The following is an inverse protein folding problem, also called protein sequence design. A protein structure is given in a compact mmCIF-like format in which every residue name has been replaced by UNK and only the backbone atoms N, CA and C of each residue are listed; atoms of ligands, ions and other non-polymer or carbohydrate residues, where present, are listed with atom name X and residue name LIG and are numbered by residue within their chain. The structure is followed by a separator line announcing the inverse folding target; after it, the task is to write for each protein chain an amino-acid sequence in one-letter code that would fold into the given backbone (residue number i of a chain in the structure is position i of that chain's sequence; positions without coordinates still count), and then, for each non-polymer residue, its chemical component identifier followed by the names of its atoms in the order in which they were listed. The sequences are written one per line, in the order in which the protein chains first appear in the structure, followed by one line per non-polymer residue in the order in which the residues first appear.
data_IF_936160277344
#
_entry.id   IF_936160277344
#
_cell.length_a   1.000
_cell.length_b   1.000
_cell.length_c   1.000
_cell.angle_alpha   90.00
_cell.angle_beta   90.00
_cell.angle_gamma   90.00
#
_symmetry.space_group_name_H-M   'P 1'
#
loop_
_entity.id
_entity.type
_entity.pdbx_description
1 polymer ?
#
# COMPACT_ATOMS: atom_id res chain seq x y z
N UNK A 1 -33.19 10.27 33.74
CA UNK A 1 -33.47 11.04 34.98
C UNK A 1 -35.16 10.92 35.60
N UNK A 2 -35.20 9.61 36.33
CA UNK A 2 -37.34 9.86 36.57
C UNK A 2 -37.45 11.16 37.43
N UNK A 3 -38.03 11.95 37.26
CA UNK A 3 -38.86 12.84 38.11
C UNK A 3 -40.61 12.83 38.12
N UNK A 4 -40.73 13.21 39.74
CA UNK A 4 -42.15 13.66 39.98
C UNK A 4 -42.23 15.28 40.36
N UNK A 5 -43.16 15.64 39.27
CA UNK A 5 -43.05 17.43 38.57
C UNK A 5 -43.81 18.25 39.57
N UNK A 6 -44.24 17.46 40.96
CA UNK A 6 -44.49 17.67 42.75
C UNK A 6 -43.51 17.43 43.30
N UNK A 7 -42.28 17.07 43.06
CA UNK A 7 -41.17 16.96 43.96
C UNK A 7 -41.14 16.41 45.19
N UNK A 8 -42.76 15.74 45.67
CA UNK A 8 -42.46 15.45 46.90
C UNK A 8 -43.10 13.60 46.76
N UNK A 9 -42.99 12.98 45.60
CA UNK A 9 -44.00 11.34 45.53
C UNK A 9 -42.34 10.78 45.54
N UNK A 10 -42.35 9.58 45.80
CA UNK A 10 -41.66 8.73 46.12
C UNK A 10 -41.19 8.40 44.40
N UNK A 11 -40.21 8.12 43.66
CA UNK A 11 -40.04 7.87 42.54
C UNK A 11 -39.33 6.34 42.27
N UNK A 12 -39.45 5.36 41.80
CA UNK A 12 -38.67 4.28 41.65
C UNK A 12 -38.21 4.26 40.12
N UNK A 13 -37.10 2.84 40.17
CA UNK A 13 -36.46 3.14 38.91
C UNK A 13 -35.72 1.82 38.85
N UNK A 14 -35.79 1.15 37.84
CA UNK A 14 -35.76 -0.54 37.29
C UNK A 14 -34.81 -0.26 35.85
N UNK A 15 -33.45 -0.65 36.29
CA UNK A 15 -32.93 -0.42 35.31
C UNK A 15 -31.96 -2.21 34.57
N UNK A 16 -32.06 -2.41 33.49
CA UNK A 16 -31.72 -3.52 33.11
C UNK A 16 -30.87 -3.57 32.04
N UNK A 17 -29.82 -4.17 31.46
CA UNK A 17 -28.78 -3.85 30.15
C UNK A 17 -28.22 -5.37 29.94
N UNK A 18 -27.86 -5.26 28.32
CA UNK A 18 -26.74 -6.61 27.94
C UNK A 18 -25.44 -5.89 28.15
N UNK A 19 -25.15 -5.13 28.55
CA UNK A 19 -24.00 -4.53 28.85
C UNK A 19 -23.06 -5.48 29.72
N UNK A 20 -21.67 -5.73 29.96
CA UNK A 20 -21.50 -7.08 30.61
C UNK A 20 -21.19 -5.83 31.87
N UNK A 21 -20.87 -6.44 33.33
CA UNK A 21 -21.15 -6.25 34.27
C UNK A 21 -21.67 -4.78 34.46
N UNK A 22 -23.00 -4.34 33.97
CA UNK A 22 -23.22 -3.21 34.01
C UNK A 22 -23.98 -2.21 34.99
N UNK A 23 -23.70 -3.52 36.41
CA UNK A 23 -23.75 -2.71 38.17
C UNK A 23 -22.37 -1.75 38.19
N UNK A 24 -20.88 -2.43 37.79
CA UNK A 24 -19.76 -1.74 37.79
C UNK A 24 -19.75 -0.71 37.09
N UNK A 25 -20.44 -0.17 35.94
CA UNK A 25 -20.41 0.86 35.28
C UNK A 25 -21.04 2.27 35.78
N UNK A 26 -22.11 2.00 36.97
CA UNK A 26 -22.61 3.17 38.06
C UNK A 26 -21.88 3.92 38.81
N UNK A 27 -21.68 4.84 38.54
CA UNK A 27 -21.18 6.14 39.13
C UNK A 27 -21.87 6.58 40.42
N UNK A 28 -21.32 6.57 41.60
CA UNK A 28 -22.42 6.75 42.54
C UNK A 28 -22.11 8.90 42.64
N UNK A 29 -23.17 8.94 43.07
CA UNK A 29 -23.44 10.67 43.34
C UNK A 29 -22.50 10.93 44.78
N UNK A 30 -22.00 12.46 44.60
CA UNK A 30 -21.60 12.86 45.91
C UNK A 30 -22.20 13.15 47.20
N UNK A 31 -21.96 13.19 48.25
CA UNK A 31 -22.94 13.08 49.34
C UNK A 31 -22.64 14.41 50.27
N UNK A 32 -23.49 15.29 51.09
CA UNK A 32 -23.22 16.42 51.71
C UNK A 32 -24.14 16.96 52.66
N UNK A 33 -24.24 16.96 53.81
CA UNK A 33 -25.60 17.22 54.25
C UNK A 33 -26.80 16.65 54.63
N UNK A 34 -26.45 14.99 54.37
CA UNK A 34 -27.86 13.73 54.08
C UNK A 34 -28.52 13.95 52.95
N UNK A 35 -27.78 14.61 51.75
CA UNK A 35 -28.52 15.29 50.49
C UNK A 35 -26.97 14.56 49.43
N UNK A 36 -27.65 13.86 48.21
CA UNK A 36 -26.80 13.62 47.55
C UNK A 36 -26.35 14.82 45.78
N UNK A 37 -25.41 14.79 45.04
CA UNK A 37 -25.28 15.48 44.40
C UNK A 37 -24.70 14.71 43.19
N UNK A 38 -24.70 15.18 41.79
CA UNK A 38 -24.23 14.92 40.60
C UNK A 38 -23.02 16.17 40.23
N UNK A 39 -22.24 16.77 39.96
CA UNK A 39 -21.74 17.64 39.52
C UNK A 39 -21.61 17.37 38.06
N UNK A 40 -22.51 18.76 37.20
CA UNK A 40 -22.07 18.67 35.52
C UNK A 40 -23.21 17.76 35.46
N UNK A 41 -24.56 17.71 36.11
CA UNK A 41 -25.43 16.58 35.26
C UNK A 41 -25.70 16.93 33.95
N UNK A 42 -25.70 16.29 33.20
CA UNK A 42 -26.32 16.19 31.33
C UNK A 42 -25.35 17.66 30.98
N UNK A 43 -24.77 18.27 31.18
CA UNK A 43 -24.02 19.37 30.67
C UNK A 43 -24.43 20.63 31.89
N UNK A 44 -24.69 20.22 33.00
CA UNK A 44 -25.18 21.54 33.28
C UNK A 44 -24.47 22.06 34.58
N UNK A 45 -25.36 22.49 36.00
CA UNK A 45 -24.89 22.77 37.02
C UNK A 45 -25.25 21.76 37.76
N UNK A 46 -24.80 21.47 39.11
CA UNK A 46 -25.00 20.36 40.11
C UNK A 46 -26.25 20.16 40.82
N UNK A 47 -26.76 18.99 39.91
CA UNK A 47 -28.05 18.49 40.51
C UNK A 47 -27.74 18.08 41.73
N UNK A 48 -28.84 18.64 42.49
CA UNK A 48 -29.01 17.99 44.24
C UNK A 48 -30.21 16.93 43.99
N UNK A 49 -30.39 15.60 44.81
CA UNK A 49 -31.23 15.01 45.52
C UNK A 49 -31.71 14.62 46.83
N UNK A 50 -32.58 13.76 46.93
CA UNK A 50 -32.22 13.16 48.23
C UNK A 50 -32.69 11.56 48.47
N UNK A 51 -33.03 11.02 49.25
CA UNK A 51 -33.14 9.83 49.31
C UNK A 51 -32.60 8.74 48.36
N UNK A 52 -31.58 8.39 48.12
CA UNK A 52 -30.99 7.43 47.43
C UNK A 52 -31.19 5.78 48.04
N UNK A 53 -32.01 5.11 47.52
CA UNK A 53 -32.20 3.66 48.25
C UNK A 53 -32.06 2.71 47.42
N UNK A 54 -31.00 1.64 47.36
CA UNK A 54 -31.46 0.57 46.46
C UNK A 54 -31.43 -0.81 46.99
N UNK A 55 -33.06 -1.27 46.78
CA UNK A 55 -33.68 -2.55 46.90
C UNK A 55 -33.54 -3.46 46.34
N UNK A 56 -32.53 -4.48 46.45
CA UNK A 56 -32.53 -5.24 45.60
C UNK A 56 -32.63 -4.96 43.95
N UNK A 57 -32.04 -4.00 42.98
CA UNK A 57 -31.86 -3.89 42.21
C UNK A 57 -32.84 -2.12 41.61
N UNK A 58 -34.06 -2.07 42.40
CA UNK A 58 -34.62 -1.17 42.23
C UNK A 58 -34.51 0.03 43.20
N UNK A 59 -34.17 0.93 42.53
CA UNK A 59 -33.61 2.73 43.03
C UNK A 59 -35.02 3.24 43.30
N UNK A 60 -35.17 4.12 44.01
CA UNK A 60 -36.19 4.63 45.11
C UNK A 60 -35.37 5.97 45.11
N UNK A 61 -35.81 7.25 45.34
CA UNK A 61 -35.91 8.35 45.53
C UNK A 61 -36.86 9.66 45.75
N UNK A 62 -37.66 10.48 46.47
CA UNK A 62 -38.36 11.51 46.37
C UNK A 62 -37.73 12.63 45.30
N UNK A 63 -38.68 12.97 44.61
CA UNK A 63 -38.98 13.92 43.78
C UNK A 63 -37.75 13.59 42.21
N UNK A 64 -36.76 13.63 42.01
CA UNK A 64 -35.78 12.81 41.33
C UNK A 64 -34.88 12.46 41.57
N UNK A 65 -34.71 11.22 40.36
CA UNK A 65 -33.35 9.99 40.47
C UNK A 65 -33.17 10.24 39.49
N UNK A 66 -31.74 10.86 39.37
CA UNK A 66 -30.60 10.71 38.81
C UNK A 66 -29.73 9.43 38.80
N UNK A 67 -29.26 9.28 37.74
CA UNK A 67 -28.68 7.51 37.69
C UNK A 67 -27.63 8.18 36.81
N UNK A 68 -26.22 7.75 37.01
CA UNK A 68 -25.10 8.01 36.10
C UNK A 68 -24.24 6.60 36.07
N UNK A 69 -24.25 6.29 34.80
CA UNK A 69 -23.21 5.41 34.42
C UNK A 69 -21.97 5.61 33.17
N UNK A 70 -20.73 5.41 33.43
CA UNK A 70 -19.93 5.31 32.64
C UNK A 70 -19.21 4.35 31.72
N UNK A 71 -19.33 4.06 30.31
CA UNK A 71 -18.98 2.91 29.86
C UNK A 71 -17.47 3.60 28.73
N UNK A 72 -16.96 2.25 28.82
CA UNK A 72 -15.69 2.60 28.31
C UNK A 72 -15.95 1.37 27.36
N UNK A 73 -16.06 1.33 25.74
CA UNK A 73 -15.53 0.02 25.21
C UNK A 73 -14.65 -0.17 24.67
N UNK A 74 -14.04 -1.38 24.85
CA UNK A 74 -13.21 -2.22 24.48
C UNK A 74 -13.32 -3.03 23.26
N UNK A 75 -12.05 -3.44 22.58
CA UNK A 75 -11.91 -3.96 21.28
C UNK A 75 -12.54 -5.14 21.51
N UNK A 76 -13.51 -5.93 22.62
CA UNK A 76 -13.82 -7.10 22.30
C UNK A 76 -15.82 -6.46 22.49
N UNK A 77 -15.91 -5.33 22.42
CA UNK A 77 -17.48 -4.98 22.13
C UNK A 77 -17.17 -4.74 21.00
N UNK A 78 -16.60 -4.91 19.79
CA UNK A 78 -16.70 -4.23 18.25
C UNK A 78 -17.91 -4.82 17.45
N UNK A 79 -18.72 -3.75 17.42
CA UNK A 79 -19.81 -4.15 16.42
C UNK A 79 -21.31 -4.51 17.34
N UNK A 80 -21.22 -4.49 18.09
CA UNK A 80 -21.67 -4.67 19.88
C UNK A 80 -23.08 -4.14 19.71
N UNK A 81 -23.93 -4.28 19.90
CA UNK A 81 -25.14 -3.34 20.17
C UNK A 81 -25.89 -3.64 21.22
N UNK A 82 -25.30 -2.76 22.66
CA UNK A 82 -26.01 -2.57 24.13
C UNK A 82 -27.56 -1.95 23.66
N UNK A 83 -28.23 -2.51 24.91
CA UNK A 83 -29.28 -1.93 25.40
C UNK A 83 -29.69 -1.85 26.38
N UNK A 84 -29.78 -0.74 27.03
CA UNK A 84 -30.06 -0.62 28.53
C UNK A 84 -31.89 -0.06 28.24
N UNK A 85 -32.85 -0.93 28.96
CA UNK A 85 -34.02 -1.10 29.20
C UNK A 85 -34.08 -0.16 31.06
N UNK A 86 -34.60 1.07 31.05
CA UNK A 86 -35.29 1.80 31.68
C UNK A 86 -36.83 1.67 32.01
N UNK A 87 -37.39 1.17 33.06
CA UNK A 87 -38.52 1.06 33.80
C UNK A 87 -38.68 2.22 34.82
N UNK A 88 -39.54 3.36 35.24
CA UNK A 88 -39.66 3.79 36.30
C UNK A 88 -40.72 4.15 36.64
N UNK A 89 -41.35 4.16 38.03
CA UNK A 89 -42.82 4.16 38.34
C UNK A 89 -43.07 5.23 39.29
N UNK A 90 -44.13 6.30 39.67
CA UNK A 90 -43.99 7.11 40.49
C UNK A 90 -45.58 6.61 41.14
N UNK A 91 -44.99 6.52 42.84
CA UNK A 91 -46.23 6.12 43.65
C UNK A 91 -47.09 6.91 43.93
N UNK A 92 -48.24 7.54 44.02
CA UNK A 92 -48.86 8.38 43.90
C UNK A 92 -50.43 7.86 45.09
N UNK A 93 -50.62 8.80 45.68
CA UNK A 93 -52.17 8.36 46.34
C UNK A 93 -53.39 7.66 46.18
N UNK A 94 -53.13 7.58 44.48
CA UNK A 94 -54.15 7.18 43.68
C UNK A 94 -53.75 6.45 42.20
N UNK A 95 -53.14 6.72 41.62
CA UNK A 95 -52.54 5.86 40.78
C UNK A 95 -50.73 5.41 40.25
N UNK A 96 -50.40 4.68 39.63
CA UNK A 96 -49.20 4.51 39.72
C UNK A 96 -49.24 5.46 38.26
N UNK A 97 -48.25 6.14 37.56
CA UNK A 97 -47.83 6.28 36.43
C UNK A 97 -46.03 5.84 35.84
N UNK A 98 -46.46 4.89 35.00
CA UNK A 98 -44.98 3.87 34.35
C UNK A 98 -44.56 4.65 33.18
N UNK A 99 -43.24 4.50 33.54
CA UNK A 99 -42.57 5.34 31.93
C UNK A 99 -41.28 4.08 31.43
N UNK A 100 -41.53 3.62 30.33
CA UNK A 100 -40.52 2.28 29.72
C UNK A 100 -39.64 3.34 28.36
N UNK A 101 -38.34 3.45 29.06
CA UNK A 101 -37.69 3.69 27.80
C UNK A 101 -36.42 2.70 27.25
N UNK A 102 -36.06 2.74 26.02
CA UNK A 102 -34.93 2.08 25.51
C UNK A 102 -33.61 2.48 24.82
N UNK A 103 -32.36 2.78 25.83
CA UNK A 103 -31.65 3.30 25.45
C UNK A 103 -30.55 1.96 24.54
N UNK A 104 -30.12 2.44 23.07
CA UNK A 104 -29.36 1.48 22.16
C UNK A 104 -28.16 2.22 22.39
N UNK A 105 -26.93 1.47 22.42
CA UNK A 105 -25.20 2.03 22.53
C UNK A 105 -25.04 0.85 21.34
N UNK A 106 -25.01 1.42 20.24
CA UNK A 106 -23.89 0.61 18.73
C UNK A 106 -22.82 1.21 19.54
N UNK A 107 -21.20 0.24 19.23
CA UNK A 107 -20.33 0.49 19.27
C UNK A 107 -19.81 0.25 17.86
N UNK A 108 -19.25 1.41 16.99
CA UNK A 108 -18.98 1.27 16.00
C UNK A 108 -17.58 0.83 15.88
N UNK A 109 -17.11 -0.08 14.90
CA UNK A 109 -15.47 0.20 14.30
C UNK A 109 -15.07 0.65 13.55
N UNK A 110 -14.05 1.71 13.44
CA UNK A 110 -13.30 2.12 11.93
C UNK A 110 -12.79 1.35 11.26
N UNK A 111 -13.18 0.39 10.23
CA UNK A 111 -11.94 -0.04 9.42
C UNK A 111 -11.72 1.15 8.77
N UNK A 112 -10.32 0.73 8.41
CA UNK A 112 -9.58 1.75 7.57
C UNK A 112 -9.65 1.42 6.37
N UNK A 113 -10.20 2.22 5.49
CA UNK A 113 -10.01 2.42 4.15
C UNK A 113 -8.72 2.44 3.37
N UNK A 114 -8.57 1.63 2.56
CA UNK A 114 -7.83 0.92 1.79
C UNK A 114 -7.88 1.63 0.30
N UNK A 115 -6.77 2.44 -0.09
CA UNK A 115 -7.52 3.61 -1.39
C UNK A 115 -5.87 3.20 -2.13
N UNK A 116 -5.96 2.84 -3.50
CA UNK A 116 -4.61 2.41 -4.54
C UNK A 116 -5.16 2.87 -5.91
N UNK A 117 -3.85 2.78 -6.89
CA UNK A 117 -4.21 2.89 -8.29
C UNK A 117 -3.28 2.19 -9.08
N UNK A 118 -2.57 0.62 -7.99
CA UNK A 118 -2.42 -0.18 -8.82
C UNK A 118 -3.56 -1.04 -9.14
N UNK A 119 -3.55 -1.09 -10.88
CA UNK A 119 -4.72 -2.06 -11.45
C UNK A 119 -4.36 -3.77 -10.53
N UNK A 120 -5.43 -4.77 -10.37
CA UNK A 120 -5.65 -6.13 -9.87
C UNK A 120 -4.35 -6.97 -10.67
N UNK A 121 -4.52 -6.79 -12.04
CA UNK A 121 -3.38 -7.27 -12.82
C UNK A 121 -2.73 -6.24 -13.69
N UNK A 122 -1.42 -6.17 -13.42
CA UNK A 122 -0.88 -4.44 -14.19
C UNK A 122 0.01 -5.65 -15.21
N UNK A 123 0.50 -5.38 -16.74
CA UNK A 123 1.38 -5.87 -17.02
C UNK A 123 2.10 -4.60 -17.53
N UNK A 124 3.73 -4.82 -17.60
CA UNK A 124 4.55 -3.72 -17.78
C UNK A 124 5.73 -4.27 -18.70
N UNK A 125 6.48 -3.73 -19.89
CA UNK A 125 7.50 -3.80 -20.47
C UNK A 125 8.63 -3.51 -20.30
N UNK A 126 9.59 -4.06 -20.56
CA UNK A 126 11.03 -3.70 -20.79
C UNK A 126 11.64 -2.18 -20.77
N UNK A 127 12.73 -1.61 -19.57
CA UNK A 127 12.79 -0.16 -19.73
C UNK A 127 11.95 0.52 -19.11
N UNK A 128 10.31 0.22 -18.82
CA UNK A 128 9.06 1.21 -18.34
C UNK A 128 8.98 1.15 -16.47
N UNK A 129 8.89 1.87 -16.33
CA UNK A 129 8.27 2.00 -14.73
C UNK A 129 6.86 1.99 -14.81
N UNK A 130 6.57 1.17 -13.64
CA UNK A 130 5.34 1.41 -12.91
C UNK A 130 5.36 2.02 -11.60
N UNK A 131 4.94 3.12 -11.09
CA UNK A 131 4.64 3.87 -9.96
C UNK A 131 3.46 3.83 -9.38
N UNK A 132 3.02 2.92 -8.90
CA UNK A 132 1.76 3.46 -7.68
C UNK A 132 1.81 3.53 -6.13
N UNK A 133 0.74 4.00 -5.88
CA UNK A 133 0.61 4.89 -4.59
C UNK A 133 -0.51 3.98 -4.05
N UNK A 134 0.04 3.94 -2.79
CA UNK A 134 -1.26 3.24 -1.88
C UNK A 134 -1.67 4.64 -0.54
N UNK A 135 -3.10 4.56 -0.22
CA UNK A 135 -3.07 4.91 1.17
C UNK A 135 -3.98 4.07 2.12
N UNK A 136 -3.81 4.65 3.13
CA UNK A 136 -5.02 4.56 4.17
C UNK A 136 -5.25 5.31 4.90
N UNK A 137 -6.75 5.72 5.26
CA UNK A 137 -7.15 6.39 6.21
C UNK A 137 -8.04 5.78 7.10
N UNK A 138 -8.66 6.44 8.21
CA UNK A 138 -9.73 6.78 9.74
C UNK A 138 -10.18 7.23 9.40
N UNK A 139 -11.69 7.36 9.03
CA UNK A 139 -12.81 8.22 8.87
C UNK A 139 -13.18 8.65 9.81
N UNK A 140 -13.37 8.01 10.79
CA UNK A 140 -14.23 8.04 12.39
C UNK A 140 -12.99 8.84 13.09
N UNK A 141 -11.62 8.72 13.26
CA UNK A 141 -10.94 8.80 14.44
C UNK A 141 -9.72 9.48 13.75
N UNK A 142 -9.44 10.23 12.82
CA UNK A 142 -8.27 11.26 12.20
C UNK A 142 -6.93 11.18 13.63
N UNK A 143 -6.66 10.56 14.74
CA UNK A 143 -5.66 11.23 15.45
C UNK A 143 -5.61 9.15 15.77
N UNK A 144 -5.80 8.50 15.32
CA UNK A 144 -5.56 7.08 15.45
C UNK A 144 -4.31 6.64 14.38
N UNK A 145 -3.35 6.44 14.95
CA UNK A 145 -2.16 5.42 13.73
C UNK A 145 -2.35 4.39 13.26
N UNK A 146 -2.13 4.86 11.80
CA UNK A 146 -2.34 3.95 10.73
C UNK A 146 -0.96 3.22 10.57
N UNK A 147 -1.19 2.12 9.70
CA UNK A 147 -0.22 1.40 9.52
C UNK A 147 -0.67 0.65 7.66
N UNK A 148 0.91 0.32 7.21
CA UNK A 148 0.72 0.09 5.88
C UNK A 148 1.85 -1.11 5.85
N UNK A 149 1.97 -2.47 5.76
CA UNK A 149 2.49 -3.45 6.13
C UNK A 149 2.60 -4.28 4.55
N UNK A 150 3.82 -4.20 4.12
CA UNK A 150 4.17 -4.97 2.96
C UNK A 150 4.01 -6.61 3.45
N UNK A 151 3.58 -6.80 2.12
CA UNK A 151 3.69 -8.84 2.85
C UNK A 151 4.52 -9.36 1.81
N UNK A 152 5.12 -10.41 1.92
CA UNK A 152 5.77 -11.71 0.66
C UNK A 152 6.72 -10.96 0.98
N UNK A 153 7.71 -11.79 0.14
CA UNK A 153 9.41 -11.64 -0.44
C UNK A 153 9.15 -10.90 -2.16
N UNK A 154 7.95 -11.73 -2.71
CA UNK A 154 8.24 -11.78 -3.89
C UNK A 154 8.35 -10.57 -4.70
N UNK A 155 8.66 -9.39 -3.70
CA UNK A 155 8.86 -8.15 -4.38
C UNK A 155 9.44 -7.33 -3.69
N UNK A 156 10.59 -6.67 -4.40
CA UNK A 156 11.49 -5.99 -3.52
C UNK A 156 10.76 -4.65 -3.18
N UNK A 157 10.34 -4.54 -1.83
CA UNK A 157 9.56 -3.22 -1.81
C UNK A 157 10.69 -1.76 -0.92
N UNK A 158 11.88 -2.48 -0.77
CA UNK A 158 12.79 -1.37 0.02
C UNK A 158 13.50 -0.99 -1.44
N UNK A 159 13.85 -1.67 -2.78
CA UNK A 159 14.46 -1.22 -3.77
C UNK A 159 13.40 -0.26 -4.20
N UNK A 160 11.94 -0.45 -4.50
CA UNK A 160 11.08 0.11 -5.45
C UNK A 160 10.76 1.35 -4.41
N UNK A 161 10.80 1.07 -2.95
CA UNK A 161 9.86 2.20 -2.67
C UNK A 161 10.57 3.87 -2.36
N UNK A 162 9.99 5.24 -2.88
CA UNK A 162 10.18 6.34 -3.44
C UNK A 162 9.96 6.89 -2.19
N UNK A 163 10.65 7.64 -1.18
CA UNK A 163 10.41 8.43 -0.08
C UNK A 163 9.50 9.56 -0.07
N UNK A 164 9.25 9.58 1.20
CA UNK A 164 8.15 11.54 0.75
C UNK A 164 9.00 12.29 1.19
N UNK A 165 8.62 13.61 1.11
CA UNK A 165 9.28 14.72 1.18
C UNK A 165 9.39 14.93 2.97
N UNK A 166 10.35 15.16 3.51
CA UNK A 166 10.23 15.33 5.05
C UNK A 166 10.78 16.92 5.23
N UNK A 167 9.47 17.41 6.61
CA UNK A 167 9.49 19.05 7.08
C UNK A 167 8.92 19.37 8.33
N UNK A 168 9.11 20.05 9.31
CA UNK A 168 8.69 20.45 10.23
C UNK A 168 7.97 21.97 9.93
N UNK A 169 6.72 21.63 11.21
CA UNK A 169 5.34 22.78 10.93
C UNK A 169 4.93 22.36 12.42
N UNK A 170 4.85 24.20 12.97
CA UNK A 170 4.27 23.91 14.19
C UNK A 170 5.23 22.49 15.40
N UNK A 171 6.85 22.86 14.98
CA UNK A 171 7.52 21.92 16.13
C UNK A 171 7.45 20.60 15.93
N UNK A 172 6.13 19.88 15.28
CA UNK A 172 5.95 18.26 14.77
C UNK A 172 7.02 18.33 13.46
N UNK A 173 7.06 16.84 13.06
CA UNK A 173 7.60 15.99 12.02
C UNK A 173 6.55 16.06 11.08
N UNK A 174 6.42 16.33 9.97
CA UNK A 174 5.57 15.93 8.70
C UNK A 174 6.31 15.48 7.38
N UNK A 175 5.91 14.70 7.00
CA UNK A 175 6.12 13.98 5.52
C UNK A 175 5.26 14.04 5.09
N UNK A 176 5.29 14.24 3.03
CA UNK A 176 4.25 14.65 2.06
C UNK A 176 5.21 14.13 1.27
N UNK A 177 3.33 13.43 0.11
CA UNK A 177 4.04 13.21 -1.05
C UNK A 177 2.74 14.36 -2.31
N UNK A 178 3.18 14.61 -2.72
CA UNK A 178 2.57 15.79 -4.20
C UNK A 178 2.42 14.93 -5.34
N UNK A 179 1.12 15.14 -5.82
CA UNK A 179 1.06 14.52 -6.78
C UNK A 179 0.12 12.76 -7.04
N UNK A 180 -0.43 12.40 -5.60
CA UNK A 180 -0.61 11.34 -4.89
C UNK A 180 -2.27 11.01 -4.96
N UNK A 181 -2.23 10.02 -5.69
CA UNK A 181 -3.70 9.44 -6.20
C UNK A 181 -5.07 9.95 -6.67
N UNK A 182 -4.20 11.74 -7.76
CA UNK A 182 -4.73 12.45 -8.35
C UNK A 182 -5.12 13.26 -7.29
N UNK A 183 -4.18 13.12 -6.14
CA UNK A 183 -4.61 14.50 -4.55
C UNK A 183 -3.43 15.72 -5.08
N UNK A 184 -3.22 16.80 -4.57
CA UNK A 184 -2.36 17.59 -4.75
C UNK A 184 -1.19 17.31 -4.05
N UNK A 185 -1.76 16.87 -2.45
CA UNK A 185 -0.49 16.88 -1.50
C UNK A 185 -1.54 16.14 -0.25
N UNK A 186 -0.45 14.89 0.02
CA UNK A 186 -0.88 14.77 1.20
C UNK A 186 -0.05 14.29 2.21
N UNK A 187 -0.50 14.14 3.39
CA UNK A 187 0.47 14.93 4.98
C UNK A 187 0.56 14.01 5.59
N UNK A 188 1.38 13.48 6.13
CA UNK A 188 1.36 12.48 7.26
C UNK A 188 2.62 13.05 8.53
N UNK A 189 1.56 12.88 9.52
CA UNK A 189 2.40 13.50 10.98
C UNK A 189 3.45 11.91 11.44
N UNK A 190 4.69 12.35 11.65
CA UNK A 190 5.35 11.56 12.39
C UNK A 190 5.33 9.98 11.71
N UNK A 191 5.77 10.46 10.07
CA UNK A 191 6.09 9.33 9.35
C UNK A 191 7.31 8.13 10.00
N UNK A 192 6.90 7.12 9.84
CA UNK A 192 8.09 6.14 9.50
C UNK A 192 7.76 4.39 8.90
N UNK A 193 8.80 4.52 8.64
CA UNK A 193 9.50 3.47 7.54
C UNK A 193 10.49 2.22 8.15
N UNK A 194 9.89 1.52 9.58
CA UNK A 194 11.09 0.56 9.54
C UNK A 194 10.21 -1.00 9.99
N UNK A 195 10.37 -1.56 8.73
CA UNK A 195 9.15 -2.70 8.27
C UNK A 195 7.54 -2.03 8.23
N UNK A 196 7.03 -1.53 9.04
CA UNK A 196 5.71 -1.00 8.22
C UNK A 196 5.71 0.47 8.38
N UNK A 197 4.97 0.62 7.37
CA UNK A 197 4.95 2.35 6.85
C UNK A 197 3.64 3.12 8.00
N UNK A 198 3.74 3.99 8.77
CA UNK A 198 3.35 4.54 9.81
C UNK A 198 2.96 5.84 10.00
N UNK A 199 2.12 6.43 10.26
CA UNK A 199 1.53 7.96 10.33
C UNK A 199 0.52 8.34 11.18
N UNK A 200 0.15 9.26 11.58
CA UNK A 200 -1.79 9.70 12.53
C UNK A 200 -2.15 10.16 10.95
N UNK A 201 -3.28 9.88 11.26
CA UNK A 201 -4.61 10.23 10.23
C UNK A 201 -4.30 9.27 8.46
N UNK A 202 -3.58 9.78 7.99
CA UNK A 202 -3.27 9.55 6.45
C UNK A 202 -1.75 8.84 6.43
N UNK A 203 -1.58 7.97 5.87
CA UNK A 203 -0.67 7.23 5.39
C UNK A 203 -0.67 6.73 4.49
N UNK A 204 0.44 7.44 2.98
CA UNK A 204 0.84 7.05 1.85
C UNK A 204 1.52 6.37 1.79
N UNK A 205 1.59 5.37 0.67
CA UNK A 205 3.28 4.68 0.44
C UNK A 205 3.20 4.74 -0.72
N UNK A 206 4.66 5.09 -1.42
CA UNK A 206 4.79 4.99 -3.14
C UNK A 206 5.85 4.21 -3.42
N UNK A 207 5.69 3.18 -4.37
CA UNK A 207 6.73 2.45 -5.07
C UNK A 207 6.74 2.49 -6.70
N UNK A 208 7.52 2.35 -7.04
CA UNK A 208 8.33 2.72 -8.57
C UNK A 208 8.99 1.38 -8.48
N UNK A 209 8.62 0.56 -9.62
CA UNK A 209 8.87 -0.54 -10.02
C UNK A 209 9.88 -0.31 -11.61
N UNK A 210 11.03 -0.33 -11.76
CA UNK A 210 11.86 -0.59 -13.03
C UNK A 210 12.11 -1.80 -13.60
N UNK A 211 11.09 -2.41 -14.71
CA UNK A 211 11.22 -3.12 -15.44
C UNK A 211 12.73 -3.77 -16.22
N UNK A 212 13.97 -4.34 -15.65
CA UNK A 212 15.25 -4.15 -15.94
C UNK A 212 15.50 -5.91 -16.25
N UNK A 213 16.59 -5.92 -16.91
CA UNK A 213 17.05 -7.66 -16.75
C UNK A 213 16.36 -8.46 -16.13
N UNK A 214 16.49 -8.43 -14.40
CA UNK A 214 16.33 -9.49 -13.59
C UNK A 214 14.68 -9.74 -13.54
N UNK A 215 14.26 -8.25 -13.67
CA UNK A 215 12.87 -8.54 -13.65
C UNK A 215 11.78 -9.68 -14.74
N UNK A 216 12.92 -9.76 -15.67
CA UNK A 216 12.33 -10.57 -16.70
C UNK A 216 12.65 -12.45 -16.23
N UNK A 217 13.34 -12.62 -14.83
CA UNK A 217 13.50 -14.18 -14.83
C UNK A 217 12.24 -14.77 -13.96
N UNK A 218 11.88 -13.30 -13.50
CA UNK A 218 11.09 -13.50 -12.34
C UNK A 218 9.55 -13.67 -13.14
N UNK A 219 9.57 -13.09 -14.17
CA UNK A 219 7.64 -12.75 -14.53
C UNK A 219 7.04 -12.31 -14.60
N UNK A 220 6.90 -12.81 -13.49
CA UNK A 220 5.81 -12.03 -12.32
C UNK A 220 6.10 -11.37 -10.52
N UNK A 221 5.36 -10.19 -10.69
CA UNK A 221 5.48 -10.02 -8.85
C UNK A 221 4.21 -10.24 -8.23
N UNK A 222 4.39 -10.17 -7.46
CA UNK A 222 2.93 -10.22 -6.97
C UNK A 222 3.00 -9.68 -5.20
N UNK A 223 2.83 -8.38 -5.39
CA UNK A 223 3.21 -7.39 -4.12
C UNK A 223 1.88 -7.80 -2.98
N UNK A 224 2.11 -7.79 -2.23
CA UNK A 224 0.71 -7.76 -0.66
C UNK A 224 1.07 -6.66 -0.18
N UNK A 225 -0.14 -6.32 0.25
CA UNK A 225 -0.26 -5.24 1.47
C UNK A 225 -1.39 -5.32 2.39
N UNK A 226 -1.36 -5.19 3.65
CA UNK A 226 -2.05 -5.31 5.02
C UNK A 226 -2.17 -3.83 5.50
N UNK A 227 -3.48 -3.38 5.55
CA UNK A 227 -3.77 -2.30 6.50
C UNK A 227 -4.45 -2.39 7.63
N UNK A 228 -4.20 -1.81 8.67
CA UNK A 228 -5.36 -1.82 10.05
C UNK A 228 -4.76 -0.62 10.69
N UNK A 229 -5.32 -0.39 12.05
CA UNK A 229 -5.65 0.78 12.66
C UNK A 229 -4.65 0.47 14.23
N UNK A 230 -4.58 1.42 14.78
CA UNK A 230 -4.23 1.08 16.36
C UNK A 230 -5.38 0.86 17.57
N UNK A 231 -6.50 1.82 16.93
CA UNK A 231 -7.76 1.56 17.82
C UNK A 231 -7.95 0.49 17.96
N UNK A 232 -7.75 -0.66 17.11
CA UNK A 232 -8.45 -2.25 17.64
C UNK A 232 -7.89 -3.20 16.43
N UNK A 233 -6.14 -3.16 16.49
CA UNK A 233 -6.01 -3.96 15.40
C UNK A 233 -5.97 -5.44 15.17
N UNK A 234 -7.08 -5.72 15.15
CA UNK A 234 -7.64 -6.99 14.38
C UNK A 234 -8.94 -6.75 13.33
N UNK A 235 -8.85 -5.29 12.96
CA UNK A 235 -9.22 -4.90 11.87
C UNK A 235 -8.49 -4.55 10.53
N UNK A 236 -8.41 -5.33 9.54
CA UNK A 236 -7.52 -5.49 8.69
C UNK A 236 -8.13 -5.69 6.91
N UNK A 237 -7.84 -4.72 6.56
CA UNK A 237 -8.28 -4.81 4.88
C UNK A 237 -6.57 -5.56 4.00
N UNK A 238 -6.66 -6.73 3.46
CA UNK A 238 -5.52 -7.52 2.98
C UNK A 238 -5.97 -7.43 1.75
N UNK A 239 -4.78 -6.97 0.88
CA UNK A 239 -4.77 -7.34 -0.97
C UNK A 239 -3.99 -7.50 -1.36
N UNK A 240 -3.90 -8.47 -2.52
CA UNK A 240 -2.69 -9.05 -3.61
C UNK A 240 -2.61 -8.25 -4.53
N UNK A 241 -1.63 -7.86 -5.40
CA UNK A 241 -2.03 -7.56 -6.57
C UNK A 241 -0.68 -8.86 -7.75
N UNK A 242 -1.02 -8.74 -8.96
CA UNK A 242 -0.37 -9.39 -10.20
C UNK A 242 0.44 -8.53 -10.58
N UNK A 243 1.57 -8.38 -11.08
CA UNK A 243 2.46 -7.51 -12.29
C UNK A 243 3.45 -8.32 -12.80
N UNK A 244 2.58 -8.79 -13.90
CA UNK A 244 3.56 -9.47 -15.42
C UNK A 244 4.42 -8.65 -16.06
N UNK A 245 5.47 -8.90 -16.23
CA UNK A 245 6.57 -8.24 -16.77
C UNK A 245 6.62 -8.86 -18.22
N UNK A 246 7.12 -8.12 -19.55
CA UNK A 246 6.75 -8.54 -20.43
C UNK A 246 8.04 -8.05 -21.09
N UNK A 247 8.72 -8.90 -21.89
CA UNK A 247 10.28 -8.68 -22.94
C UNK A 247 9.83 -8.41 -23.93
N UNK A 248 10.82 -7.21 -24.52
CA UNK A 248 10.20 -6.60 -25.95
C UNK A 248 11.05 -7.41 -26.62
N UNK A 249 10.48 -7.94 -27.89
CA UNK A 249 10.69 -8.58 -28.96
C UNK A 249 11.52 -7.92 -29.84
N UNK A 250 12.81 -8.56 -29.98
CA UNK A 250 13.83 -8.55 -30.94
C UNK A 250 13.48 -9.50 -31.72
N UNK A 251 14.75 -9.24 -33.18
CA UNK A 251 14.96 -9.88 -34.09
C UNK A 251 16.23 -9.24 -34.91
N UNK A 252 16.95 -10.13 -35.59
CA UNK A 252 17.82 -10.32 -36.33
C UNK A 252 17.97 -9.89 -37.77
N UNK A 253 18.19 -8.95 -38.61
CA UNK A 253 18.48 -8.86 -39.78
C UNK A 253 19.46 -9.41 -40.70
N UNK A 254 19.42 -9.23 -41.49
CA UNK A 254 20.24 -9.95 -42.86
C UNK A 254 21.61 -9.22 -42.20
N UNK A 255 23.00 -9.86 -42.64
CA UNK A 255 24.23 -9.45 -42.18
C UNK A 255 24.76 -8.84 -43.32
N UNK A 256 25.21 -7.72 -43.25
CA UNK A 256 25.50 -6.83 -44.51
C UNK A 256 26.80 -7.42 -45.27
N UNK A 257 26.84 -8.02 -46.19
CA UNK A 257 28.00 -8.38 -46.62
C UNK A 257 29.01 -7.38 -47.65
N UNK A 258 28.72 -6.02 -47.02
CA UNK A 258 29.86 -4.88 -47.80
C UNK A 258 29.53 -3.51 -46.96
N UNK A 259 31.01 -2.98 -46.68
CA UNK A 259 30.90 -1.68 -45.81
C UNK A 259 31.78 -0.83 -46.24
N UNK A 260 31.86 0.30 -45.71
CA UNK A 260 33.00 1.59 -46.35
C UNK A 260 33.44 1.95 -45.55
N UNK A 261 34.61 1.83 -44.58
CA UNK A 261 34.80 3.02 -43.72
C UNK A 261 35.70 4.10 -44.32
N UNK A 262 35.00 4.75 -44.68
CA UNK A 262 35.33 6.06 -45.20
C UNK A 262 35.55 6.82 -44.39
N UNK A 263 34.54 6.79 -43.73
CA UNK A 263 34.44 8.01 -42.52
C UNK A 263 33.08 9.33 -42.89
N UNK A 264 32.12 8.61 -43.80
CA UNK A 264 31.18 9.61 -44.54
C UNK A 264 29.63 9.20 -43.56
N UNK A 265 29.81 8.55 -42.27
CA UNK A 265 28.61 8.02 -41.55
C UNK A 265 28.03 6.99 -42.33
N UNK A 266 28.05 6.38 -43.46
CA UNK A 266 27.23 5.41 -44.05
C UNK A 266 28.20 4.27 -44.88
N UNK A 267 27.97 3.00 -43.72
CA UNK A 267 28.15 1.68 -43.86
C UNK A 267 29.68 1.75 -43.40
N UNK A 268 30.25 3.07 -42.12
CA UNK A 268 31.54 2.51 -41.82
C UNK A 268 31.42 1.91 -40.73
N UNK A 269 31.13 1.23 -40.21
CA UNK A 269 31.07 0.15 -39.66
C UNK A 269 30.40 -1.47 -40.04
N UNK A 270 31.39 -2.72 -39.76
CA UNK A 270 30.20 -3.94 -40.12
C UNK A 270 29.74 -4.15 -38.65
N UNK A 271 28.54 -4.34 -38.74
CA UNK A 271 27.76 -4.74 -37.14
C UNK A 271 26.54 -5.67 -37.54
N UNK A 272 26.19 -5.81 -36.66
CA UNK A 272 24.50 -6.84 -36.58
C UNK A 272 23.57 -5.98 -36.74
N UNK A 273 22.57 -5.52 -37.90
CA UNK A 273 21.62 -5.08 -37.51
C UNK A 273 19.96 -5.59 -37.09
N UNK A 274 19.30 -5.13 -36.14
CA UNK A 274 17.90 -5.54 -36.01
C UNK A 274 17.36 -5.07 -34.69
N UNK A 275 16.74 -5.48 -33.95
CA UNK A 275 16.52 -4.82 -32.34
C UNK A 275 16.89 -6.28 -31.86
N UNK A 276 17.44 -5.55 -30.78
CA UNK A 276 18.76 -6.50 -29.75
C UNK A 276 17.68 -6.82 -29.05
N UNK A 277 17.98 -7.93 -28.03
CA UNK A 277 17.79 -8.53 -26.37
C UNK A 277 19.04 -8.09 -25.43
N UNK A 278 19.18 -6.97 -25.10
CA UNK A 278 19.89 -5.99 -24.15
C UNK A 278 20.48 -6.79 -22.99
N UNK A 279 19.77 -7.89 -22.79
CA UNK A 279 19.65 -8.80 -21.66
C UNK A 279 20.68 -10.15 -21.82
N UNK A 280 20.76 -10.87 -22.87
CA UNK A 280 20.60 -12.12 -23.17
C UNK A 280 21.65 -12.32 -24.40
N UNK A 281 21.80 -11.13 -25.43
CA UNK A 281 22.37 -11.44 -26.35
C UNK A 281 24.13 -11.72 -26.49
N UNK A 282 24.46 -12.48 -27.39
CA UNK A 282 25.96 -13.22 -27.01
C UNK A 282 26.35 -13.42 -28.54
N UNK A 283 27.75 -13.05 -28.44
CA UNK A 283 28.07 -13.20 -30.00
C UNK A 283 29.78 -13.66 -29.97
N UNK A 284 30.34 -14.59 -30.52
CA UNK A 284 31.36 -14.41 -30.88
C UNK A 284 32.21 -14.13 -32.58
N UNK A 285 32.62 -13.34 -32.78
CA UNK A 285 32.81 -12.68 -34.10
C UNK A 285 34.60 -12.90 -34.27
N UNK A 286 34.71 -13.11 -35.66
CA UNK A 286 36.15 -13.75 -35.83
C UNK A 286 36.09 -12.69 -37.04
N UNK A 287 37.03 -12.18 -37.73
CA UNK A 287 37.46 -11.96 -38.78
C UNK A 287 38.76 -11.85 -40.00
N UNK A 288 38.92 -12.73 -40.82
CA UNK A 288 39.90 -13.04 -41.33
C UNK A 288 40.34 -12.32 -42.93
N UNK A 289 41.51 -11.93 -42.81
CA UNK A 289 41.62 -11.28 -43.93
C UNK A 289 41.74 -12.24 -45.42
N UNK A 290 41.98 -12.23 -46.64
CA UNK A 290 42.28 -13.20 -47.90
C UNK A 290 42.97 -14.16 -47.93
N UNK A 291 44.13 -13.79 -47.26
CA UNK A 291 45.47 -14.74 -46.52
C UNK A 291 44.81 -16.10 -45.32
N UNK A 292 43.78 -15.69 -44.46
CA UNK A 292 43.30 -16.73 -43.64
C UNK A 292 43.99 -16.25 -42.15
N UNK A 293 44.48 -14.93 -42.31
CA UNK A 293 45.23 -14.23 -41.26
C UNK A 293 43.99 -13.77 -40.30
N UNK A 294 43.79 -13.71 -39.17
CA UNK A 294 42.76 -13.22 -37.59
C UNK A 294 42.98 -11.21 -37.89
N UNK A 295 42.15 -10.59 -38.67
CA UNK A 295 42.33 -9.42 -38.40
C UNK A 295 41.68 -8.74 -37.35
N UNK A 296 40.54 -9.05 -36.89
CA UNK A 296 39.85 -8.72 -35.79
C UNK A 296 39.00 -9.72 -35.04
N UNK A 297 38.81 -9.50 -33.86
CA UNK A 297 37.83 -10.61 -32.89
C UNK A 297 36.94 -9.75 -32.39
N UNK A 298 36.15 -10.12 -31.78
CA UNK A 298 34.92 -9.89 -30.54
C UNK A 298 33.98 -10.64 -29.72
N UNK A 299 33.34 -11.06 -28.86
CA UNK A 299 32.61 -10.82 -28.13
C UNK A 299 31.70 -10.77 -27.66
N UNK A 300 31.45 -9.51 -28.12
CA UNK A 300 29.89 -8.84 -27.60
C UNK A 300 29.02 -8.31 -28.78
N UNK A 301 28.46 -8.54 -28.71
CA UNK A 301 26.67 -9.24 -29.05
C UNK A 301 26.39 -7.74 -30.26
N UNK A 302 27.31 -6.37 -29.44
CA UNK A 302 27.02 -5.03 -30.34
C UNK A 302 28.80 -4.54 -30.64
N UNK A 303 29.32 -5.73 -31.27
CA UNK A 303 30.40 -5.18 -31.72
C UNK A 303 30.22 -4.20 -33.04
N UNK A 304 31.17 -3.37 -33.44
CA UNK A 304 31.69 -2.17 -34.71
C UNK A 304 32.80 -2.75 -35.26
N UNK A 305 33.16 -3.15 -36.59
CA UNK A 305 34.26 -3.25 -36.87
C UNK A 305 34.65 -1.74 -38.03
N UNK A 306 35.44 -1.20 -37.95
CA UNK A 306 35.65 -0.08 -38.55
C UNK A 306 36.53 -0.38 -39.77
N UNK A 307 36.96 -1.78 -40.28
CA UNK A 307 37.90 -2.14 -40.93
C UNK A 307 39.70 -1.53 -40.49
N UNK A 308 39.90 -1.95 -39.00
CA UNK A 308 40.94 -1.64 -38.46
C UNK A 308 41.75 -3.25 -38.27
N UNK A 309 42.85 -3.19 -38.51
CA UNK A 309 43.25 -4.64 -37.83
C UNK A 309 43.17 -4.49 -36.77
N UNK A 310 43.70 -5.39 -35.75
CA UNK A 310 43.85 -6.10 -34.42
C UNK A 310 45.75 -4.83 -33.70
N UNK A 311 45.97 -4.60 -34.65
CA UNK A 311 47.09 -3.20 -34.51
C UNK A 311 46.64 -2.05 -34.68
N UNK A 312 45.35 -1.91 -34.50
CA UNK A 312 44.73 -0.34 -35.00
C UNK A 312 45.05 0.12 -36.61
N UNK A 313 45.70 -0.89 -37.23
CA UNK A 313 45.85 -0.09 -38.88
C UNK A 313 44.92 -0.63 -39.82
N UNK A 314 44.34 0.30 -40.55
CA UNK A 314 43.66 0.51 -41.58
C UNK A 314 43.96 -1.14 -42.39
N UNK A 315 43.09 -1.59 -42.85
CA UNK A 315 42.99 -2.75 -43.47
C UNK A 315 42.58 -2.73 -45.33
N UNK A 316 43.35 -3.53 -45.92
CA UNK A 316 42.99 -3.19 -47.54
C UNK A 316 41.66 -3.47 -47.76
N UNK A 317 41.26 -2.42 -49.04
CA UNK A 317 40.12 -2.59 -49.56
C UNK A 317 40.21 -4.11 -50.11
N UNK A 318 39.40 -5.00 -50.00
CA UNK A 318 39.01 -6.18 -50.26
C UNK A 318 37.86 -7.28 -49.66
N UNK A 319 38.07 -8.86 -50.25
CA UNK A 319 37.20 -9.78 -49.46
C UNK A 319 38.13 -9.92 -47.98
N UNK A 320 37.30 -10.64 -46.98
CA UNK A 320 37.50 -11.04 -45.91
C UNK A 320 36.29 -12.36 -45.65
N UNK A 321 36.71 -12.82 -44.40
CA UNK A 321 36.07 -14.22 -44.22
C UNK A 321 35.78 -13.92 -42.69
N UNK A 322 34.22 -14.13 -42.40
CA UNK A 322 33.60 -13.65 -41.33
C UNK A 322 33.32 -14.91 -40.53
N UNK A 323 33.11 -15.27 -39.71
CA UNK A 323 33.08 -16.27 -38.50
C UNK A 323 31.85 -15.50 -37.10
N UNK A 324 30.84 -15.51 -37.69
CA UNK A 324 29.73 -15.37 -36.05
C UNK A 324 29.10 -16.25 -35.69
N UNK A 325 29.00 -16.44 -34.09
CA UNK A 325 28.16 -16.92 -33.87
C UNK A 325 27.64 -16.88 -32.50
N UNK A 326 26.54 -17.06 -31.96
CA UNK A 326 25.63 -16.95 -31.02
C UNK A 326 24.25 -16.33 -31.07
N UNK A 327 23.72 -15.28 -30.28
CA UNK A 327 22.38 -15.02 -30.58
C UNK A 327 22.15 -13.54 -30.42
N UNK A 328 21.28 -12.96 -31.36
CA UNK A 328 20.94 -11.91 -31.60
C UNK A 328 19.24 -11.44 -31.47
N UNK A 329 18.58 -10.90 -30.66
CA UNK A 329 17.27 -10.57 -30.29
C UNK A 329 16.56 -11.92 -30.08
N UNK A 330 15.48 -11.72 -29.48
CA UNK A 330 14.63 -13.13 -28.59
C UNK A 330 13.40 -12.52 -29.08
N UNK A 331 12.22 -13.66 -29.18
CA UNK A 331 11.13 -13.22 -28.98
C UNK A 331 10.61 -14.23 -27.66
N UNK A 332 9.86 -13.40 -27.12
CA UNK A 332 9.00 -13.49 -26.07
C UNK A 332 7.33 -13.63 -25.88
N UNK A 333 6.99 -15.12 -25.65
CA UNK A 333 5.80 -15.66 -25.60
C UNK A 333 5.11 -16.00 -24.18
N UNK A 334 4.18 -15.42 -24.34
CA UNK A 334 3.23 -14.77 -22.89
C UNK A 334 2.55 -15.86 -22.88
N UNK A 335 2.17 -16.47 -21.55
CA UNK A 335 0.77 -17.95 -21.52
C UNK A 335 1.71 -18.57 -20.44
N UNK A 336 1.28 -18.95 -19.31
CA UNK A 336 1.48 -19.64 -17.99
C UNK A 336 2.90 -20.02 -17.87
N UNK A 337 3.75 -19.83 -18.89
CA UNK A 337 5.23 -19.95 -18.15
C UNK A 337 5.98 -18.89 -19.68
N UNK A 338 6.31 -17.94 -19.29
CA UNK A 338 7.02 -16.79 -20.65
C UNK A 338 8.38 -17.52 -20.86
N UNK A 339 8.33 -18.03 -22.44
CA UNK A 339 9.91 -18.82 -22.71
C UNK A 339 10.01 -17.48 -23.67
N UNK A 340 11.60 -17.27 -23.33
CA UNK A 340 12.36 -16.75 -24.26
C UNK A 340 12.83 -17.59 -25.53
N UNK A 341 12.73 -17.35 -26.54
CA UNK A 341 13.15 -17.74 -27.41
C UNK A 341 14.24 -16.74 -28.73
N UNK A 342 15.46 -17.73 -28.45
CA UNK A 342 16.51 -16.57 -28.77
C UNK A 342 16.56 -16.60 -30.10
N UNK A 343 17.33 -15.77 -30.83
CA UNK A 343 17.64 -16.13 -31.91
C UNK A 343 18.85 -16.20 -32.85
N UNK A 344 19.71 -17.31 -32.87
CA UNK A 344 20.87 -17.54 -33.11
C UNK A 344 21.34 -17.08 -34.72
N UNK A 345 22.58 -16.55 -34.75
CA UNK A 345 22.69 -15.76 -35.63
C UNK A 345 24.03 -16.81 -36.14
N UNK A 346 24.21 -17.75 -36.70
CA UNK A 346 25.34 -18.80 -37.54
C UNK A 346 25.46 -18.00 -39.02
N UNK A 347 27.06 -17.57 -38.85
CA UNK A 347 26.93 -17.30 -40.24
C UNK A 347 28.89 -17.51 -40.61
N UNK A 348 29.19 -18.25 -41.52
CA UNK A 348 30.00 -18.08 -42.45
C UNK A 348 29.99 -17.60 -43.49
N UNK A 349 30.73 -16.53 -43.83
CA UNK A 349 30.28 -15.69 -45.75
C UNK A 349 31.39 -14.74 -45.64
N UNK A 350 31.82 -13.91 -46.83
CA UNK A 350 32.86 -13.15 -47.41
C UNK A 350 31.81 -11.81 -46.83
N UNK A 351 32.90 -10.90 -46.57
CA UNK A 351 32.48 -9.58 -46.45
C UNK A 351 33.45 -8.76 -47.64
N UNK A 352 33.05 -7.75 -47.76
CA UNK A 352 33.66 -6.84 -49.09
C UNK A 352 34.28 -5.86 -48.52
N UNK A 353 35.28 -5.14 -48.10
CA UNK A 353 35.68 -3.89 -47.82
C UNK A 353 35.99 -3.00 -48.95
N UNK A 354 35.42 -2.07 -48.93
CA UNK A 354 34.99 -1.31 -50.49
C UNK A 354 35.81 0.56 -49.09
N UNK A 355 36.92 1.35 -49.85
CA UNK A 355 37.19 2.04 -49.57
C UNK A 355 36.95 3.41 -50.62
#
# INVERSE_FOLDING_TARGET
MTEDVGGNDSVFMLISSTLPNFSSLYVPPYSSGGNYYYLDFQGSDTLWFSDLNNMNGTYQGIGKLPMRYCFTPTCKDRDATYTINYFSYIHGCTYSDTVESIIKINVLVSTPIFYHNLPDDASLKRDSTLCFDLMTSDPINPNDKMFIVPLGEDFDYAATFIPPKDTTKNGQNWSFYTHFLGLDTIWMQNFNNSGSITAYSNVGARYCLYADCESMFLEKYNPGFKVYTNACGSDTVEKHFQIDVHGNDGYANEVPNVFTPNGDGVNDFFMLSGTPDICYDTMKVKIFNRWGQLVYESDEPYFQWDGKNLKGKDCTAGTYFILVEGHYGSKYHGGGQATREAIPVVKQYYLQLLR
#
